data_IF_672258523015
#
_entry.id   IF_672258523015
#
_cell.length_a   1.000
_cell.length_b   1.000
_cell.length_c   1.000
_cell.angle_alpha   90.00
_cell.angle_beta   90.00
_cell.angle_gamma   90.00
#
_symmetry.space_group_name_H-M   'P 1'
#
loop_
_entity.id
_entity.type
_entity.pdbx_description
1 polymer ?
#
# COMPACT_ATOMS: atom_id res chain seq x y z
N UNK A 1 -3.49 -12.37 -9.56
CA UNK A 1 -3.92 -12.33 -7.83
C UNK A 1 -2.84 -12.51 -7.50
N UNK A 2 -2.15 -11.05 -6.75
CA UNK A 2 -1.06 -10.87 -6.30
C UNK A 2 -0.84 -11.73 -4.93
N UNK A 3 -1.85 -11.20 -3.95
CA UNK A 3 -1.83 -12.37 -2.68
C UNK A 3 -1.85 -13.71 -2.93
N UNK A 4 -2.37 -14.53 -4.28
CA UNK A 4 -2.62 -15.52 -4.11
C UNK A 4 -0.85 -16.31 -4.67
N UNK A 5 -0.08 -15.43 -5.32
CA UNK A 5 0.89 -15.68 -5.78
C UNK A 5 1.97 -15.32 -4.64
N UNK A 6 1.65 -14.18 -3.64
CA UNK A 6 2.56 -14.36 -2.41
C UNK A 6 2.54 -15.31 -1.86
N UNK A 7 1.57 -15.97 -1.06
CA UNK A 7 0.50 -16.92 -0.55
C UNK A 7 1.69 -18.40 -1.17
N UNK A 8 1.38 -18.38 -2.48
CA UNK A 8 2.01 -19.59 -3.07
C UNK A 8 3.41 -19.84 -2.48
N UNK A 9 3.92 -18.70 -2.88
CA UNK A 9 5.74 -18.31 -2.99
C UNK A 9 6.16 -18.57 -1.37
N UNK A 10 5.53 -18.11 -0.31
CA UNK A 10 5.93 -18.29 1.15
C UNK A 10 5.55 -19.47 1.45
N UNK A 11 4.26 -20.18 0.92
CA UNK A 11 4.45 -21.29 1.65
C UNK A 11 5.08 -22.61 0.63
N UNK A 12 5.55 -22.34 -0.25
CA UNK A 12 6.58 -23.03 -0.91
C UNK A 12 7.89 -23.01 -0.52
N UNK A 13 8.47 -21.93 -0.57
CA UNK A 13 9.88 -21.54 -0.21
C UNK A 13 10.14 -20.72 0.76
N UNK A 14 8.85 -20.28 1.77
CA UNK A 14 8.99 -19.16 3.09
C UNK A 14 8.36 -19.28 4.17
N UNK A 15 8.02 -20.92 4.69
CA UNK A 15 7.58 -21.28 5.37
C UNK A 15 8.22 -20.74 7.04
N UNK A 16 9.34 -20.78 6.98
CA UNK A 16 9.64 -20.69 8.27
C UNK A 16 10.34 -19.44 8.25
N UNK A 17 10.12 -17.88 7.07
CA UNK A 17 10.62 -16.80 7.70
C UNK A 17 9.27 -15.64 7.12
N UNK A 18 8.56 -16.40 6.62
CA UNK A 18 7.66 -15.31 5.85
C UNK A 18 6.24 -15.97 6.27
N UNK A 19 5.89 -16.77 7.10
CA UNK A 19 4.69 -17.14 7.62
C UNK A 19 4.85 -17.18 9.40
N UNK A 20 3.60 -16.87 10.02
CA UNK A 20 3.60 -16.74 11.18
C UNK A 20 3.53 -18.66 11.89
N UNK A 21 4.68 -18.64 12.64
CA UNK A 21 4.48 -20.21 13.36
C UNK A 21 3.50 -20.08 13.90
N UNK A 22 2.83 -21.12 13.90
CA UNK A 22 1.73 -22.11 14.49
C UNK A 22 -0.01 -21.25 14.44
N UNK A 23 -0.52 -21.58 14.60
CA UNK A 23 -2.05 -20.92 14.44
C UNK A 23 -2.38 -19.77 15.52
N UNK A 24 -3.35 -19.54 15.73
CA UNK A 24 -4.47 -18.37 16.25
C UNK A 24 -3.94 -17.06 15.65
N UNK A 25 -3.44 -15.87 17.31
CA UNK A 25 -3.96 -14.67 16.27
C UNK A 25 -2.49 -14.31 15.66
N UNK A 26 -1.80 -15.00 15.41
CA UNK A 26 -0.57 -14.48 14.84
C UNK A 26 -1.24 -14.91 13.23
N UNK A 27 -1.73 -16.22 13.05
CA UNK A 27 -2.27 -16.51 11.66
C UNK A 27 -3.48 -15.33 11.38
N UNK A 28 -4.36 -15.07 12.40
CA UNK A 28 -5.19 -13.97 11.83
C UNK A 28 -4.91 -12.21 11.76
N UNK A 29 -4.10 -12.52 12.22
CA UNK A 29 -2.86 -10.97 12.14
C UNK A 29 -2.42 -11.20 10.36
N UNK A 30 -1.65 -12.13 10.21
CA UNK A 30 -1.60 -11.99 8.82
C UNK A 30 -2.62 -12.34 8.21
N UNK A 31 -3.52 -13.08 7.92
CA UNK A 31 -4.31 -12.99 6.90
C UNK A 31 -5.37 -11.85 7.01
N UNK A 32 -4.98 -10.94 8.00
CA UNK A 32 -5.93 -9.59 7.77
C UNK A 32 -4.79 -8.68 7.65
N UNK A 33 -3.32 -8.74 7.41
CA UNK A 33 -2.93 -7.80 6.59
C UNK A 33 -2.94 -8.07 5.48
N UNK A 34 -2.71 -9.68 4.70
CA UNK A 34 -2.98 -9.70 3.44
C UNK A 34 -4.17 -9.90 3.12
N UNK A 35 -5.28 -9.65 3.31
CA UNK A 35 -6.47 -9.37 2.42
C UNK A 35 -6.25 -7.72 2.77
N UNK A 36 -6.03 -7.05 3.91
CA UNK A 36 -5.84 -5.03 4.27
C UNK A 36 -5.87 -4.74 2.92
N UNK A 37 -4.54 -5.18 2.35
CA UNK A 37 -3.66 -4.54 1.08
C UNK A 37 -4.59 -4.30 -0.01
N UNK A 38 -5.40 -5.42 -0.30
CA UNK A 38 -6.50 -5.22 -2.23
C UNK A 38 -8.00 -5.10 -1.27
N UNK A 39 -8.24 -5.38 -0.33
CA UNK A 39 -9.25 -5.82 -0.20
C UNK A 39 -10.31 -3.91 0.48
N UNK A 40 -9.29 -3.35 1.47
CA UNK A 40 -9.35 -2.10 2.27
C UNK A 40 -8.21 -0.59 1.76
N UNK A 41 -7.39 -1.00 1.52
CA UNK A 41 -6.07 0.36 1.40
C UNK A 41 -6.42 0.71 -0.35
N UNK A 42 -6.08 -0.19 -1.47
CA UNK A 42 -6.36 -0.41 -2.46
C UNK A 42 -7.29 0.35 -3.19
N UNK A 43 -8.63 -0.23 -3.06
CA UNK A 43 -10.09 0.65 -3.64
C UNK A 43 -9.59 2.33 -3.46
N UNK A 44 -9.54 2.81 -2.26
CA UNK A 44 -9.79 4.01 -2.21
C UNK A 44 -8.59 4.86 -3.01
N UNK A 45 -7.23 4.22 -3.02
CA UNK A 45 -6.42 4.33 -3.96
C UNK A 45 -6.38 4.33 -5.54
N UNK A 46 -7.04 3.76 -5.88
CA UNK A 46 -7.31 3.40 -7.06
C UNK A 46 -8.20 4.35 -7.62
N UNK A 47 -9.58 4.12 -6.67
CA UNK A 47 -10.63 5.44 -6.50
C UNK A 47 -10.01 7.20 -7.39
N UNK A 48 -8.95 7.21 -6.31
CA UNK A 48 -8.32 8.87 -6.23
C UNK A 48 -7.80 8.92 -7.87
N UNK A 49 -6.88 7.70 -8.15
CA UNK A 49 -5.72 7.91 -9.28
C UNK A 49 -6.77 7.93 -10.36
N UNK A 50 -8.16 7.09 -10.45
CA UNK A 50 -9.12 7.14 -11.58
C UNK A 50 -9.69 8.69 -11.85
N UNK A 51 -9.86 9.32 -10.37
CA UNK A 51 -10.38 11.10 -10.81
C UNK A 51 -9.22 11.87 -11.01
N UNK A 52 -8.14 11.64 -10.38
CA UNK A 52 -7.00 12.47 -11.12
C UNK A 52 -6.54 11.95 -12.51
N UNK A 53 -6.83 11.19 -12.87
CA UNK A 53 -6.74 10.72 -14.78
C UNK A 53 -8.20 11.55 -15.64
N UNK A 54 -9.69 11.25 -14.94
CA UNK A 54 -10.37 12.19 -15.11
C UNK A 54 -10.40 13.90 -15.38
N UNK A 55 -9.89 14.04 -14.60
CA UNK A 55 -9.41 15.82 -14.44
C UNK A 55 -8.59 16.58 -15.32
N UNK A 56 -7.31 14.97 -15.83
CA UNK A 56 -6.37 15.77 -16.81
C UNK A 56 -6.26 14.97 -17.79
N UNK A 57 -7.34 14.29 -18.36
CA UNK A 57 -8.05 13.73 -19.50
C UNK A 57 -7.67 14.85 -20.73
N UNK A 58 -7.62 14.59 -21.72
CA UNK A 58 -7.95 15.45 -23.09
C UNK A 58 -9.22 15.85 -22.88
N UNK A 59 -9.75 17.11 -23.27
CA UNK A 59 -11.15 17.23 -23.42
C UNK A 59 -11.11 18.63 -23.81
N UNK A 60 -12.03 19.18 -24.13
CA UNK A 60 -12.47 20.27 -24.26
C UNK A 60 -12.34 21.70 -23.56
N UNK A 61 -11.87 22.70 -23.55
CA UNK A 61 -11.64 23.20 -22.59
C UNK A 61 -12.86 24.19 -21.79
N UNK A 62 -14.06 23.82 -22.32
CA UNK A 62 -15.32 23.93 -21.47
C UNK A 62 -15.92 23.68 -20.63
N UNK A 63 -15.39 22.16 -20.67
CA UNK A 63 -15.80 21.07 -19.79
C UNK A 63 -14.86 20.93 -18.77
N UNK A 64 -13.23 20.85 -18.67
CA UNK A 64 -12.47 20.84 -18.02
C UNK A 64 -12.64 21.59 -16.57
N UNK A 65 -13.42 22.76 -16.00
CA UNK A 65 -13.45 22.93 -15.03
C UNK A 65 -14.76 22.47 -14.33
N UNK A 66 -15.82 21.82 -15.04
CA UNK A 66 -16.70 20.51 -14.01
C UNK A 66 -16.11 19.50 -13.83
N UNK A 67 -15.72 18.78 -15.06
CA UNK A 67 -14.52 17.53 -14.67
C UNK A 67 -13.50 17.60 -12.99
N UNK A 68 -12.67 18.82 -13.50
CA UNK A 68 -12.07 18.99 -12.39
C UNK A 68 -12.75 19.22 -11.02
N UNK A 69 -14.29 20.36 -10.99
CA UNK A 69 -15.41 20.33 -10.21
C UNK A 69 -15.64 19.15 -8.96
N UNK A 70 -15.64 18.16 -10.07
CA UNK A 70 -16.18 16.68 -9.54
C UNK A 70 -15.77 16.01 -8.93
N UNK A 71 -14.29 15.52 -9.97
CA UNK A 71 -13.17 14.96 -9.12
C UNK A 71 -12.70 15.59 -7.43
N UNK A 72 -12.21 16.66 -7.59
CA UNK A 72 -11.97 17.63 -6.42
C UNK A 72 -12.87 17.63 -5.26
N UNK A 73 -14.20 17.67 -5.58
CA UNK A 73 -15.70 17.82 -4.68
C UNK A 73 -15.58 15.94 -4.31
N UNK A 74 -15.34 15.31 -4.88
CA UNK A 74 -15.75 13.68 -5.02
C UNK A 74 -14.32 13.22 -4.31
N UNK A 75 -13.29 13.74 -4.12
CA UNK A 75 -11.62 13.57 -3.13
C UNK A 75 -11.92 14.24 -1.60
N UNK A 76 -12.81 15.42 -2.09
CA UNK A 76 -12.62 16.10 -0.90
C UNK A 76 -13.78 15.14 0.24
N UNK A 77 -14.95 14.94 -0.36
CA UNK A 77 -15.87 14.36 0.66
C UNK A 77 -15.80 12.89 0.91
N UNK A 78 -15.41 11.84 0.08
CA UNK A 78 -15.47 10.72 -0.12
C UNK A 78 -14.49 9.61 -0.29
N UNK A 79 -13.03 10.64 -0.99
CA UNK A 79 -12.01 9.63 -1.45
C UNK A 79 -10.78 9.63 -0.04
N UNK A 80 -11.16 11.09 0.05
CA UNK A 80 -10.04 11.34 0.62
C UNK A 80 -10.02 11.16 2.22
N UNK A 81 -11.42 11.35 3.03
CA UNK A 81 -11.71 11.22 4.14
C UNK A 81 -11.10 8.79 4.37
N UNK A 82 -11.81 8.49 3.58
CA UNK A 82 -11.28 6.90 3.64
C UNK A 82 -9.54 6.86 3.32
N UNK A 83 -9.41 7.43 2.39
CA UNK A 83 -7.61 7.53 2.57
C UNK A 83 -6.68 7.73 4.22
N UNK A 84 -7.25 8.58 4.50
CA UNK A 84 -7.01 9.51 5.66
C UNK A 84 -7.44 8.38 6.77
N UNK A 85 -8.22 7.87 7.27
CA UNK A 85 -8.93 6.15 7.81
C UNK A 85 -7.58 5.27 7.67
N UNK A 86 -7.68 4.66 6.63
CA UNK A 86 -6.83 4.14 6.58
C UNK A 86 -5.40 4.35 6.33
N UNK A 87 -4.74 5.57 6.35
CA UNK A 87 -3.27 5.46 6.59
C UNK A 87 -3.21 5.84 7.95
N UNK A 88 -4.17 6.75 8.45
CA UNK A 88 -3.96 6.79 10.41
C UNK A 88 -4.29 5.28 10.98
N UNK A 89 -4.88 4.70 10.18
CA UNK A 89 -5.06 3.43 10.90
C UNK A 89 -3.41 2.65 10.81
N UNK A 90 -3.07 2.62 9.73
CA UNK A 90 -1.66 2.03 9.42
C UNK A 90 -0.34 2.55 9.95
N UNK A 91 -0.76 3.79 10.08
CA UNK A 91 0.46 4.40 10.80
C UNK A 91 0.81 4.79 12.23
N UNK A 92 -0.52 4.61 13.10
CA UNK A 92 -1.07 3.68 14.00
C UNK A 92 -0.44 2.14 14.44
N UNK A 93 -0.51 1.51 13.50
CA UNK A 93 -0.05 0.06 13.51
C UNK A 93 1.52 -0.02 13.93
N UNK A 94 2.17 0.93 12.54
CA UNK A 94 3.49 0.61 12.48
C UNK A 94 4.22 1.53 13.62
N UNK A 95 3.70 2.63 14.25
CA UNK A 95 4.11 3.18 15.10
C UNK A 95 4.94 2.25 16.58
N UNK A 96 3.97 1.00 16.77
CA UNK A 96 4.39 -0.26 17.82
C UNK A 96 5.09 -1.21 17.17
N UNK A 97 5.52 -1.55 15.77
CA UNK A 97 5.83 -2.50 15.23
C UNK A 97 6.94 -2.52 14.08
N UNK A 98 7.80 -2.70 13.48
CA UNK A 98 8.94 -3.17 13.08
C UNK A 98 7.98 -3.41 11.36
N UNK A 99 7.29 -4.63 11.77
CA UNK A 99 7.00 -4.54 10.30
C UNK A 99 5.05 -5.10 10.87
N UNK A 100 4.42 -5.88 10.16
CA UNK A 100 3.00 -5.57 10.10
C UNK A 100 2.74 -6.86 11.76
N UNK A 101 3.69 -7.74 11.56
CA UNK A 101 3.59 -8.60 12.13
C UNK A 101 4.74 -8.83 13.28
N UNK A 102 4.82 -7.30 13.86
CA UNK A 102 5.77 -7.67 14.78
C UNK A 102 7.39 -7.60 13.91
N UNK A 103 8.10 -8.19 14.90
CA UNK A 103 9.23 -7.91 14.66
C UNK A 103 10.44 -8.54 13.27
N UNK A 104 9.43 -9.48 12.83
CA UNK A 104 9.73 -9.84 11.55
C UNK A 104 9.35 -9.91 10.37
N UNK A 105 10.01 -9.49 8.98
CA UNK A 105 9.48 -9.33 8.26
C UNK A 105 8.25 -10.33 7.56
N UNK A 106 7.20 -10.34 7.03
CA UNK A 106 6.22 -11.59 6.45
C UNK A 106 6.44 -11.53 5.15
N UNK A 107 5.02 -12.34 4.65
CA UNK A 107 4.38 -11.81 3.10
C UNK A 107 3.25 -11.10 3.64
N UNK A 108 2.30 -10.88 4.44
CA UNK A 108 1.79 -9.51 4.86
C UNK A 108 2.38 -8.46 4.78
N UNK A 109 3.68 -8.00 4.74
CA UNK A 109 4.71 -7.02 4.48
C UNK A 109 4.51 -6.70 2.77
N UNK A 110 4.97 -7.81 2.46
CA UNK A 110 5.21 -7.87 0.88
C UNK A 110 3.95 -7.34 0.23
N UNK A 111 2.68 -8.15 0.09
CA UNK A 111 1.61 -7.82 -0.39
C UNK A 111 1.61 -6.04 0.12
N UNK A 112 1.65 -5.40 1.34
CA UNK A 112 1.06 -4.03 1.82
C UNK A 112 2.48 -3.29 0.97
N UNK A 113 3.18 -3.83 0.60
CA UNK A 113 4.34 -2.73 0.01
C UNK A 113 3.85 -2.17 -1.07
N UNK A 114 3.49 -2.73 -2.24
CA UNK A 114 2.59 -1.83 -3.60
C UNK A 114 2.01 -0.77 -2.82
N UNK A 115 0.98 -0.95 -2.12
CA UNK A 115 -0.12 0.25 -1.91
C UNK A 115 0.05 1.41 -1.38
N UNK A 116 1.43 1.05 0.25
CA UNK A 116 2.32 2.16 0.87
C UNK A 116 3.44 3.13 -0.02
N UNK A 117 4.00 2.32 -1.26
CA UNK A 117 5.14 2.56 -1.86
C UNK A 117 4.51 4.16 -2.76
N UNK A 118 3.30 3.28 -3.29
CA UNK A 118 2.19 4.10 -4.22
C UNK A 118 1.95 5.04 -3.52
N UNK A 119 1.51 5.43 -2.04
CA UNK A 119 1.44 5.94 -1.49
C UNK A 119 2.45 7.62 -1.37
N UNK A 120 2.93 6.94 -0.64
CA UNK A 120 4.77 7.84 -0.46
C UNK A 120 4.82 8.48 -1.61
N UNK A 121 5.61 7.81 -2.71
CA UNK A 121 5.68 8.43 -3.75
C UNK A 121 4.81 9.24 -4.47
N UNK A 122 3.36 9.02 -4.57
CA UNK A 122 2.58 10.40 -4.80
C UNK A 122 2.53 11.16 -3.91
N UNK A 123 3.02 11.45 -2.84
CA UNK A 123 2.59 12.46 -1.50
C UNK A 123 1.62 12.23 -0.75
N UNK A 124 0.99 11.00 -0.73
CA UNK A 124 -0.43 10.92 -0.24
C UNK A 124 -0.60 10.98 1.38
N UNK A 125 0.65 10.33 1.79
CA UNK A 125 1.21 9.73 2.98
C UNK A 125 1.24 11.24 3.79
N UNK A 126 1.98 12.39 3.26
CA UNK A 126 2.27 13.11 3.84
C UNK A 126 3.21 13.24 5.15
N UNK A 127 3.23 14.46 6.02
CA UNK A 127 4.29 14.38 6.86
C UNK A 127 3.60 14.11 7.91
N UNK A 128 2.84 13.92 8.32
CA UNK A 128 1.99 13.40 9.52
C UNK A 128 2.02 11.94 9.74
N UNK A 129 2.61 11.12 8.90
CA UNK A 129 2.70 9.94 8.81
C UNK A 129 3.91 9.64 8.68
N UNK A 130 5.34 9.79 9.43
CA UNK A 130 6.33 9.64 9.46
C UNK A 130 6.64 7.75 9.66
N UNK A 131 5.80 7.24 10.32
CA UNK A 131 6.47 5.32 10.41
C UNK A 131 5.90 4.87 9.27
N UNK A 132 5.02 4.77 8.59
CA UNK A 132 4.90 4.55 6.80
C UNK A 132 6.12 5.00 6.09
N UNK A 133 6.66 5.93 5.78
CA UNK A 133 8.04 6.42 5.36
C UNK A 133 8.75 5.45 5.42
N UNK A 134 8.94 5.45 7.06
CA UNK A 134 10.03 5.02 7.79
C UNK A 134 9.99 3.68 7.42
N UNK A 135 8.54 2.79 7.30
CA UNK A 135 8.45 1.69 7.06
C UNK A 135 9.24 1.15 5.37
N UNK A 136 8.61 1.96 4.60
CA UNK A 136 8.81 2.15 3.04
C UNK A 136 10.52 2.01 2.67
N UNK A 137 11.05 3.02 3.93
CA UNK A 137 12.84 2.73 3.57
C UNK A 137 12.91 1.69 4.10
N UNK A 138 12.66 1.22 4.74
CA UNK A 138 13.01 -0.12 5.48
C UNK A 138 12.59 -1.52 4.38
N UNK A 139 12.01 -1.20 3.72
CA UNK A 139 11.46 -2.33 2.58
C UNK A 139 12.35 -1.93 1.55
N UNK A 140 12.36 -0.76 1.03
CA UNK A 140 13.63 -0.63 0.12
C UNK A 140 15.09 -1.18 0.38
N UNK A 141 15.42 -0.53 1.45
CA UNK A 141 16.95 -0.88 2.09
C UNK A 141 17.42 -2.78 2.05
N UNK A 142 16.23 -3.26 1.89
CA UNK A 142 16.54 -4.95 1.98
C UNK A 142 17.14 -5.06 0.63
N UNK A 143 18.25 -5.98 0.88
CA UNK A 143 18.76 -6.48 -0.49
C UNK A 143 18.23 -7.28 -1.22
N UNK A 144 17.03 -8.34 -0.79
CA UNK A 144 16.08 -8.68 -1.49
C UNK A 144 15.34 -8.11 -2.65
N UNK A 145 14.71 -6.90 -1.87
CA UNK A 145 14.31 -5.62 -3.07
C UNK A 145 15.13 -5.34 -3.60
N UNK A 146 16.49 -4.94 -3.98
CA UNK A 146 17.39 -4.44 -4.46
C UNK A 146 17.55 -5.28 -5.10
N UNK A 147 18.03 -6.55 -5.18
CA UNK A 147 18.05 -7.67 -6.12
C UNK A 147 16.67 -7.95 -7.27
N UNK A 148 15.72 -7.78 -6.29
CA UNK A 148 14.24 -7.50 -7.57
C UNK A 148 14.37 -6.33 -8.47
N UNK A 149 15.05 -5.19 -8.30
CA UNK A 149 14.77 -3.98 -8.65
C UNK A 149 15.74 -4.33 -10.13
N UNK A 150 17.27 -4.35 -9.79
CA UNK A 150 18.09 -4.93 -10.82
C UNK A 150 17.31 -5.83 -11.89
N UNK A 151 16.64 -6.85 -11.44
CA UNK A 151 15.92 -8.34 -12.18
C UNK A 151 15.43 -7.52 -12.92
N UNK A 152 14.13 -7.22 -12.54
CA UNK A 152 12.86 -6.54 -12.81
C UNK A 152 12.78 -5.20 -13.74
N UNK A 153 13.54 -4.66 -13.26
CA UNK A 153 13.97 -3.27 -14.44
C UNK A 153 13.47 -2.00 -13.54
N UNK A 154 13.22 -1.49 -14.39
CA UNK A 154 12.42 0.51 -13.81
C UNK A 154 10.90 -0.07 -13.35
N UNK A 155 10.92 0.37 -11.78
CA UNK A 155 10.06 0.58 -11.12
C UNK A 155 9.52 2.01 -10.26
N UNK A 156 8.01 2.55 -10.93
CA UNK A 156 7.95 3.81 -10.34
C UNK A 156 8.04 4.61 -9.09
N UNK A 157 7.98 3.18 -8.20
CA UNK A 157 7.93 3.75 -6.61
C UNK A 157 9.04 3.12 -5.85
N UNK A 158 10.18 3.10 -6.44
CA UNK A 158 11.37 2.80 -6.03
C UNK A 158 11.99 3.90 -5.31
#
# INVERSE_FOLDING_TARGET
ESGAIIEYLAHTYGKDTMLPEGGGQAWLDYTYWLHYAEGSLMPPLVMRLVFEKVKTSPMPFFIKPVAKGIADKTNEIFIGPMIKTHLDFVEFHLAKSTWFLGDNLSAADIQMSFPLEASVARGIVGKARPHITEWVKRVHARSAYQSALEKGGEYDFA
#
